data_IF_300048386308
#
_entry.id   IF_300048386308
#
_cell.length_a   1.000
_cell.length_b   1.000
_cell.length_c   1.000
_cell.angle_alpha   90.00
_cell.angle_beta   90.00
_cell.angle_gamma   90.00
#
_symmetry.space_group_name_H-M   'P 1'
#
loop_
_entity.id
_entity.type
_entity.pdbx_description
1 polymer ?
#
# COMPACT_ATOMS: atom_id res chain seq x y z
N UNK A 1 3.36 -14.45 3.37
CA UNK A 1 3.23 -12.67 4.15
C UNK A 1 2.74 -12.99 5.46
N UNK A 2 2.90 -11.86 5.99
CA UNK A 2 2.55 -11.88 7.27
C UNK A 2 1.61 -11.65 7.82
N UNK A 3 0.92 -12.31 8.85
CA UNK A 3 -1.09 -11.82 8.91
C UNK A 3 -0.46 -11.57 10.60
N UNK A 4 -1.18 -10.83 10.95
CA UNK A 4 -1.60 -10.07 12.58
C UNK A 4 -3.09 -9.98 13.09
N UNK A 5 -3.27 -11.14 13.50
CA UNK A 5 -5.17 -10.77 14.31
C UNK A 5 -5.00 -9.65 15.38
N UNK A 6 -6.00 -9.42 15.22
CA UNK A 6 -6.43 -8.34 16.59
C UNK A 6 -8.18 -8.41 16.76
N UNK A 7 -8.73 -9.37 17.67
CA UNK A 7 -9.70 -9.64 17.65
C UNK A 7 -10.38 -10.90 17.04
N UNK A 8 -11.34 -9.79 16.19
CA UNK A 8 -11.99 -10.40 14.80
C UNK A 8 -11.29 -10.58 13.95
N UNK A 9 -10.44 -9.40 13.76
CA UNK A 9 -9.86 -8.93 12.55
C UNK A 9 -8.34 -9.32 12.24
N UNK A 10 -8.44 -9.84 10.87
CA UNK A 10 -7.09 -10.25 10.39
C UNK A 10 -6.50 -9.30 9.36
N UNK A 11 -5.30 -8.51 9.65
CA UNK A 11 -4.25 -7.73 9.04
C UNK A 11 -3.37 -7.92 8.56
N UNK A 12 -3.25 -8.07 7.46
CA UNK A 12 -2.23 -8.64 6.26
C UNK A 12 -0.95 -7.28 6.34
N UNK A 13 -0.18 -8.08 6.64
CA UNK A 13 1.13 -7.01 7.12
C UNK A 13 2.15 -6.40 5.78
N UNK A 14 2.25 -5.83 5.45
CA UNK A 14 3.18 -5.43 4.13
C UNK A 14 4.43 -4.25 4.77
N UNK A 15 5.65 -4.90 4.65
CA UNK A 15 6.40 -4.46 4.91
C UNK A 15 7.04 -3.37 4.04
N UNK A 16 7.29 -1.92 4.20
CA UNK A 16 7.89 -0.72 3.02
C UNK A 16 9.62 -0.70 3.67
N UNK A 17 10.41 -1.93 3.01
CA UNK A 17 11.85 -1.89 3.45
C UNK A 17 12.53 -0.66 2.52
N UNK A 18 14.06 -0.30 3.04
CA UNK A 18 14.84 0.16 2.53
C UNK A 18 14.89 -0.17 0.74
N UNK A 19 15.01 -1.33 0.79
CA UNK A 19 15.37 -1.83 -0.68
C UNK A 19 14.28 -1.44 -1.44
N UNK A 20 13.29 -1.70 -1.31
CA UNK A 20 11.55 -0.92 -2.02
C UNK A 20 11.97 0.90 -2.18
N UNK A 21 12.64 1.69 -1.37
CA UNK A 21 12.44 2.59 -1.65
C UNK A 21 13.86 3.27 -2.62
N UNK A 22 14.81 2.25 -2.39
CA UNK A 22 15.80 2.48 -3.65
C UNK A 22 15.67 2.01 -4.79
N UNK A 23 14.45 1.15 -5.12
CA UNK A 23 14.40 0.48 -6.30
C UNK A 23 13.16 1.10 -7.17
N UNK A 24 12.38 2.00 -6.20
CA UNK A 24 11.44 2.31 -6.40
C UNK A 24 11.71 3.83 -7.33
N UNK A 25 10.56 4.28 -8.28
CA UNK A 25 10.52 5.25 -9.13
C UNK A 25 9.23 6.35 -8.82
N UNK A 26 9.33 7.29 -8.56
CA UNK A 26 8.58 8.93 -8.30
C UNK A 26 8.07 8.73 -9.64
N UNK A 27 6.42 8.40 -9.18
CA UNK A 27 5.29 9.02 -10.20
C UNK A 27 4.94 8.01 -11.06
N UNK A 28 5.23 6.89 -10.45
CA UNK A 28 5.00 5.18 -11.36
C UNK A 28 4.43 4.07 -9.88
N UNK A 29 2.80 4.65 -10.40
CA UNK A 29 1.89 3.06 -9.79
C UNK A 29 2.64 2.17 -9.58
N UNK A 30 3.36 1.70 -11.17
CA UNK A 30 3.79 -0.06 -11.07
C UNK A 30 4.94 0.07 -10.60
N UNK A 31 5.55 0.82 -10.37
CA UNK A 31 6.61 0.90 -9.87
C UNK A 31 7.48 1.48 -8.89
N UNK A 32 6.20 1.90 -7.64
CA UNK A 32 6.69 2.67 -6.72
C UNK A 32 7.17 1.87 -5.41
N UNK A 33 7.59 2.55 -4.32
CA UNK A 33 7.90 1.39 -3.30
C UNK A 33 6.71 0.67 -2.22
N UNK A 34 5.58 1.68 -2.31
CA UNK A 34 4.77 0.65 -1.74
C UNK A 34 4.23 -0.50 -2.50
N UNK A 35 4.07 -0.54 -4.02
CA UNK A 35 3.85 -1.81 -4.91
C UNK A 35 4.97 -2.71 -4.78
N UNK A 36 6.23 -2.41 -4.73
CA UNK A 36 7.54 -3.25 -4.57
C UNK A 36 7.04 -4.25 -3.38
N UNK A 37 6.40 -3.39 -2.09
CA UNK A 37 6.63 -4.00 -1.08
C UNK A 37 5.32 -5.00 -0.78
N UNK A 38 3.99 -4.55 -1.50
CA UNK A 38 2.99 -5.61 -1.94
C UNK A 38 2.94 -7.10 -2.19
N UNK A 39 4.16 -6.95 -3.55
CA UNK A 39 4.22 -7.77 -4.55
C UNK A 39 5.20 -8.93 -3.46
N UNK A 40 6.44 -7.69 -3.18
CA UNK A 40 6.76 -8.39 -2.07
C UNK A 40 6.41 -9.61 -0.68
N UNK A 41 5.40 -8.88 -0.71
CA UNK A 41 4.19 -9.22 0.91
C UNK A 41 3.82 -10.73 0.14
N UNK A 42 3.69 -10.91 -0.95
CA UNK A 42 3.08 -12.39 -1.69
C UNK A 42 1.31 -11.30 -1.92
N UNK A 43 1.21 -10.14 -2.15
CA UNK A 43 0.00 -10.29 -2.06
C UNK A 43 -0.16 -9.81 -4.13
N UNK A 44 -1.31 -10.90 -4.62
CA UNK A 44 -1.92 -11.23 -5.67
C UNK A 44 -2.90 -10.19 -6.43
N UNK A 45 -2.57 -10.29 -7.53
CA UNK A 45 -3.20 -9.65 -8.87
C UNK A 45 -2.42 -8.08 -9.29
N UNK A 46 -3.21 -7.20 -9.68
CA UNK A 46 -3.51 -6.33 -10.55
C UNK A 46 -3.33 -5.34 -9.40
N UNK A 47 -2.08 -4.67 -9.26
CA UNK A 47 -1.73 -3.44 -7.91
C UNK A 47 -2.08 -1.81 -8.56
N UNK A 48 -2.50 -1.17 -8.26
CA UNK A 48 -2.30 0.32 -8.56
C UNK A 48 -2.53 0.97 -7.18
N UNK A 49 -1.27 1.74 -6.74
CA UNK A 49 -0.65 2.51 -6.15
C UNK A 49 -1.14 4.18 -6.73
N UNK A 50 -2.04 4.44 -6.19
CA UNK A 50 -2.76 5.71 -6.91
C UNK A 50 -2.50 6.84 -5.73
N UNK A 51 -2.62 8.02 -5.95
CA UNK A 51 -2.51 9.36 -4.99
C UNK A 51 -3.63 9.34 -3.66
N UNK A 52 -5.08 8.85 -3.49
CA UNK A 52 -5.35 8.70 -2.71
C UNK A 52 -5.97 7.37 -2.41
N UNK A 53 -5.87 6.45 -2.69
CA UNK A 53 -6.00 4.77 -2.56
C UNK A 53 -4.91 3.84 -3.46
N UNK A 54 -4.75 2.65 -2.65
CA UNK A 54 -4.47 1.33 -3.51
C UNK A 54 -5.81 0.72 -4.14
N UNK A 55 -5.19 -0.15 -5.30
CA UNK A 55 -6.50 -0.38 -5.49
C UNK A 55 -5.96 -2.03 -6.07
N UNK A 56 -6.56 -2.91 -5.97
CA UNK A 56 -6.46 -4.82 -6.14
C UNK A 56 -7.47 -4.87 -7.27
N UNK A 57 -7.34 -5.90 -8.31
CA UNK A 57 -7.93 -6.04 -9.19
C UNK A 57 -9.10 -4.87 -10.03
N UNK A 58 -8.75 -3.78 -10.11
CA UNK A 58 -10.09 -2.62 -10.07
C UNK A 58 -8.98 -1.41 -10.21
N UNK A 59 -9.45 -0.62 -11.18
CA UNK A 59 -9.45 0.53 -11.63
C UNK A 59 -9.36 1.91 -10.98
N UNK A 60 -8.38 2.54 -10.59
CA UNK A 60 -8.88 3.82 -9.79
C UNK A 60 -9.89 4.41 -10.26
N UNK A 61 -10.78 4.93 -9.06
CA UNK A 61 -11.66 5.30 -9.05
C UNK A 61 -13.19 4.41 -9.00
N UNK A 62 -12.99 3.14 -9.44
CA UNK A 62 -14.24 2.07 -9.37
C UNK A 62 -14.64 1.63 -7.97
N UNK A 63 -16.02 1.22 -7.89
CA UNK A 63 -16.13 0.55 -6.95
C UNK A 63 -16.03 -1.20 -7.14
N UNK A 64 -15.76 -1.73 -5.79
CA UNK A 64 -15.54 -3.52 -6.10
C UNK A 64 -16.68 -4.18 -6.40
N UNK A 65 -16.84 -4.88 -7.19
CA UNK A 65 -18.09 -5.55 -7.52
C UNK A 65 -17.87 -7.16 -7.53
N UNK A 66 -16.59 -7.37 -7.47
CA UNK A 66 -15.97 -8.91 -7.19
C UNK A 66 -15.42 -9.22 -5.98
N UNK A 67 -15.67 -10.26 -5.60
CA UNK A 67 -14.87 -10.78 -3.82
C UNK A 67 -13.11 -10.68 -4.46
N UNK A 68 -12.52 -10.18 -5.49
CA UNK A 68 -11.38 -10.41 -5.63
C UNK A 68 -10.84 -8.65 -6.06
N UNK A 69 -11.98 -7.97 -5.47
CA UNK A 69 -11.62 -6.50 -6.34
C UNK A 69 -11.42 -5.51 -5.19
N UNK A 70 -10.62 -4.80 -4.65
CA UNK A 70 -10.27 -3.89 -3.19
C UNK A 70 -10.03 -2.53 -3.71
N UNK A 71 -10.23 -1.72 -2.91
CA UNK A 71 -9.97 -0.39 -2.84
C UNK A 71 -9.83 -0.48 -0.84
N UNK A 72 -8.46 0.22 -1.03
CA UNK A 72 -7.75 0.72 0.39
C UNK A 72 -7.90 2.39 0.52
N UNK A 73 -7.90 2.86 0.90
CA UNK A 73 -7.65 4.77 0.89
C UNK A 73 -6.76 4.99 1.95
N UNK A 74 -5.34 5.73 1.65
CA UNK A 74 -4.40 6.06 2.14
C UNK A 74 -4.73 6.26 3.22
N UNK A 75 -4.24 5.96 4.37
CA UNK A 75 -4.11 6.56 5.79
C UNK A 75 -3.37 8.23 5.31
N UNK A 76 -3.21 9.21 5.89
CA UNK A 76 -2.52 10.60 6.17
C UNK A 76 -1.17 10.05 5.99
N UNK A 77 -0.59 9.16 6.83
CA UNK A 77 0.51 8.98 6.85
C UNK A 77 1.34 8.29 5.47
N UNK A 78 0.48 7.38 4.82
CA UNK A 78 0.21 6.86 3.48
C UNK A 78 0.62 8.01 2.78
N UNK A 79 -0.43 8.51 2.49
CA UNK A 79 -1.02 9.99 1.38
C UNK A 79 0.98 11.30 1.36
N UNK A 80 1.01 10.92 3.00
CA UNK A 80 1.89 12.14 3.12
C UNK A 80 3.37 11.45 2.99
N UNK A 81 3.52 10.17 3.06
CA UNK A 81 4.92 9.59 2.70
C UNK A 81 4.68 9.82 0.95
N UNK A 82 4.11 9.39 0.11
CA UNK A 82 3.71 8.99 -1.52
C UNK A 82 4.35 10.41 -1.73
N UNK A 83 3.86 11.40 -1.08
CA UNK A 83 3.84 12.47 -1.56
C UNK A 83 5.31 13.28 -1.09
N UNK A 84 6.12 12.90 -0.60
CA UNK A 84 7.58 12.91 -0.01
C UNK A 84 8.35 12.43 -0.92
N UNK A 85 7.86 11.21 -1.07
CA UNK A 85 8.84 10.53 -2.19
C UNK A 85 8.52 10.43 -3.45
N UNK A 86 7.16 11.51 -4.32
CA UNK A 86 7.01 11.44 -5.55
C UNK A 86 7.96 13.29 -5.47
N UNK A 87 8.35 14.09 -4.61
CA UNK A 87 9.04 15.04 -4.36
C UNK A 87 10.64 14.77 -4.13
N UNK A 88 11.08 13.91 -4.16
CA UNK A 88 12.20 13.49 -3.79
C UNK A 88 12.92 13.47 -2.46
N UNK A 89 11.75 13.96 -1.26
CA UNK A 89 12.43 14.71 -0.08
C UNK A 89 12.62 13.32 0.88
N UNK A 90 14.25 13.08 0.58
CA UNK A 90 14.79 12.40 1.36
C UNK A 90 14.43 11.85 2.84
N UNK A 91 14.51 13.33 3.80
CA UNK A 91 14.64 13.48 5.25
C UNK A 91 13.12 12.79 5.51
N UNK A 92 12.40 12.77 4.24
CA UNK A 92 10.51 12.68 5.01
C UNK A 92 10.62 10.89 5.14
N UNK A 93 11.14 9.84 3.80
CA UNK A 93 11.08 9.13 3.23
C UNK A 93 12.00 7.88 4.15
N UNK A 94 11.34 6.99 4.78
CA UNK A 94 11.98 5.73 5.97
C UNK A 94 10.81 4.66 5.59
N UNK A 95 11.42 3.78 5.77
CA UNK A 95 10.63 2.39 6.02
C UNK A 95 9.48 2.55 7.23
N UNK A 96 8.54 2.04 6.87
CA UNK A 96 7.27 1.93 7.71
C UNK A 96 6.36 0.40 7.26
N UNK A 97 5.36 0.35 8.00
CA UNK A 97 4.63 -0.47 7.99
C UNK A 97 2.68 -0.62 7.74
N UNK A 98 2.48 -1.25 6.82
CA UNK A 98 0.93 -1.13 6.42
C UNK A 98 0.62 -2.23 7.00
N UNK A 99 -0.81 -2.09 7.68
CA UNK A 99 -1.61 -3.20 7.88
C UNK A 99 -3.05 -3.28 6.69
N UNK A 100 -2.97 -4.00 6.10
CA UNK A 100 -4.06 -4.39 5.35
C UNK A 100 -5.34 -4.97 5.97
N UNK A 101 -6.62 -4.55 5.85
CA UNK A 101 -8.02 -5.42 6.04
C UNK A 101 -8.61 -5.49 5.13
N UNK A 102 -8.67 -6.98 4.36
CA UNK A 102 -9.01 -7.11 2.85
C UNK A 102 -11.12 -7.55 3.59
N UNK A 103 -10.94 -8.04 4.43
CA UNK A 103 -12.46 -8.22 4.58
C UNK A 103 -13.26 -6.94 4.71
N UNK A 104 -12.46 -5.46 5.65
CA UNK A 104 -13.59 -4.00 5.54
C UNK A 104 -13.26 -3.28 4.59
N UNK A 105 -11.57 -3.82 3.90
CA UNK A 105 -11.14 -2.65 2.71
C UNK A 105 -10.80 -1.77 3.05
N UNK A 106 -9.95 -1.87 4.76
CA UNK A 106 -9.06 -0.74 5.63
C UNK A 106 -7.90 -1.19 5.42
N UNK A 107 -7.05 0.33 5.44
CA UNK A 107 -5.83 0.46 5.51
C UNK A 107 -5.62 1.28 6.92
N UNK A 108 -4.50 0.57 7.44
CA UNK A 108 -3.84 1.29 8.91
C UNK A 108 -2.13 1.18 8.63
N UNK A 109 -1.51 2.09 9.91
CA UNK A 109 -0.30 2.68 9.66
C UNK A 109 0.04 2.94 10.91
N UNK A 110 0.86 2.59 11.53
CA UNK A 110 1.54 3.29 12.90
C UNK A 110 3.22 3.13 12.73
N UNK A 111 3.58 4.49 13.25
CA UNK A 111 4.63 5.35 12.62
C UNK A 111 5.02 5.86 13.82
#
# INVERSE_FOLDING_TARGET
MKIVRDGDREWKVVKVEQVHIDTGQPGRGGNCPLYNAMKDSGIEGDIHVGAHAITINCDPGCEPRNENEFIFDHTHVTQTWISNFDKRNKDKIYPFVIYLDFENGIMETYT
#
